data_IF_091280010695
#
_entry.id   IF_091280010695
#
_cell.length_a   1.000
_cell.length_b   1.000
_cell.length_c   1.000
_cell.angle_alpha   90.00
_cell.angle_beta   90.00
_cell.angle_gamma   90.00
#
_symmetry.space_group_name_H-M   'P 1'
#
loop_
_entity.id
_entity.type
_entity.pdbx_description
1 polymer ?
#
# COMPACT_ATOMS: atom_id res chain seq x y z
N UNK A 1 3.80 -12.97 -9.63
CA UNK A 1 2.72 -13.77 -9.60
C UNK A 1 1.70 -13.54 -8.46
N UNK A 2 0.60 -13.64 -8.18
CA UNK A 2 0.36 -13.69 -7.15
C UNK A 2 0.58 -14.38 -5.90
N UNK A 3 1.36 -13.56 -4.55
CA UNK A 3 1.22 -14.11 -3.34
C UNK A 3 3.03 -15.18 -3.57
N UNK A 4 3.54 -14.60 -4.45
CA UNK A 4 4.96 -14.72 -4.61
C UNK A 4 5.53 -14.10 -3.70
N UNK A 5 6.61 -14.60 -3.04
CA UNK A 5 7.36 -14.02 -1.92
C UNK A 5 8.36 -13.35 -2.73
N UNK A 6 8.88 -11.87 -2.32
CA UNK A 6 10.10 -11.38 -2.79
C UNK A 6 10.78 -10.97 -1.42
N UNK A 7 11.92 -10.24 -1.61
CA UNK A 7 12.95 -10.07 -0.34
C UNK A 7 12.96 -8.57 -1.04
N UNK A 8 12.56 -7.31 -0.39
CA UNK A 8 12.37 -6.15 0.04
C UNK A 8 13.79 -5.82 1.04
N UNK A 9 14.75 -4.97 0.73
CA UNK A 9 15.75 -4.50 1.56
C UNK A 9 15.24 -2.69 1.52
N UNK A 10 14.54 -2.66 2.75
CA UNK A 10 14.04 -1.63 2.94
C UNK A 10 14.98 -0.59 3.44
N UNK A 11 15.26 0.80 3.13
CA UNK A 11 16.18 1.60 3.39
C UNK A 11 15.97 1.85 5.41
N UNK A 12 17.44 1.45 5.94
CA UNK A 12 17.21 1.79 7.46
C UNK A 12 15.98 0.72 7.61
N UNK A 13 15.70 -0.28 7.71
CA UNK A 13 14.77 -1.47 8.23
C UNK A 13 15.74 -2.36 8.12
N UNK A 14 16.23 -2.60 6.86
CA UNK A 14 16.86 -3.70 6.64
C UNK A 14 16.06 -4.85 5.70
N UNK A 15 16.59 -6.12 5.45
CA UNK A 15 15.70 -7.10 4.09
C UNK A 15 14.28 -7.76 5.11
N UNK A 16 13.51 -7.68 4.02
CA UNK A 16 12.08 -7.96 4.94
C UNK A 16 11.52 -8.79 3.55
N UNK A 17 10.73 -10.28 4.10
CA UNK A 17 10.01 -10.94 2.81
C UNK A 17 8.37 -10.29 2.92
N UNK A 18 8.28 -10.25 1.64
CA UNK A 18 7.08 -9.74 0.86
C UNK A 18 6.50 -10.41 0.57
N UNK A 19 4.90 -10.55 0.11
CA UNK A 19 4.25 -11.21 -0.70
C UNK A 19 3.49 -10.18 -2.06
N UNK A 20 3.31 -10.71 -3.22
CA UNK A 20 3.12 -9.80 -4.22
C UNK A 20 1.79 -10.29 -4.19
N UNK A 21 0.79 -8.88 -4.14
CA UNK A 21 -0.64 -8.59 -3.80
C UNK A 21 -0.99 -7.54 -5.21
N UNK A 22 -2.21 -8.51 -5.65
CA UNK A 22 -2.88 -7.19 -6.32
C UNK A 22 -3.42 -6.12 -6.22
N UNK A 23 -3.32 -4.61 -6.49
CA UNK A 23 -3.81 -4.17 -6.18
C UNK A 23 -3.60 -2.91 -7.57
N UNK A 24 -4.57 -1.74 -7.82
CA UNK A 24 -5.16 -0.95 -9.15
C UNK A 24 -3.36 -0.21 -8.95
N UNK A 25 -2.74 0.43 -8.22
CA UNK A 25 -1.41 0.60 -8.54
C UNK A 25 -0.08 0.13 -9.39
N UNK A 26 -0.42 -0.79 -9.41
CA UNK A 26 0.51 -1.56 -10.15
C UNK A 26 0.20 -1.60 -11.50
N UNK A 27 -0.80 -1.21 -12.17
CA UNK A 27 -1.62 -0.73 -13.40
C UNK A 27 -1.27 0.31 -13.63
N UNK A 28 -1.66 1.48 -13.17
CA UNK A 28 -2.02 3.13 -13.07
C UNK A 28 -0.52 3.65 -12.91
N UNK A 29 0.72 3.58 -12.11
CA UNK A 29 1.97 3.60 -12.34
C UNK A 29 2.37 3.60 -13.49
N UNK A 30 2.94 2.93 -14.11
CA UNK A 30 3.32 2.40 -15.72
C UNK A 30 2.51 3.27 -16.35
N UNK A 31 1.21 3.41 -16.22
CA UNK A 31 0.82 4.52 -17.52
C UNK A 31 1.16 5.67 -17.20
N UNK A 32 0.83 6.32 -16.01
CA UNK A 32 1.72 7.52 -16.04
C UNK A 32 3.17 7.87 -16.46
N UNK A 33 3.97 6.70 -15.94
CA UNK A 33 5.44 6.59 -15.55
C UNK A 33 5.55 5.44 -16.99
N UNK A 34 5.60 5.91 -18.09
CA UNK A 34 6.00 5.06 -19.00
C UNK A 34 7.81 4.00 -18.93
N UNK A 35 8.59 5.17 -18.16
CA UNK A 35 9.77 4.41 -18.27
C UNK A 35 10.22 3.61 -16.75
N UNK A 36 8.99 2.99 -16.38
CA UNK A 36 8.97 2.32 -15.13
C UNK A 36 8.80 1.11 -15.82
N UNK A 37 9.85 -0.30 -15.34
CA UNK A 37 10.10 -1.45 -15.64
C UNK A 37 9.32 -2.28 -15.39
N UNK A 38 9.20 -1.71 -13.70
CA UNK A 38 8.50 -2.98 -12.44
C UNK A 38 7.55 -1.76 -11.86
N UNK A 39 6.60 -2.14 -11.90
CA UNK A 39 5.13 -2.00 -10.38
C UNK A 39 4.54 -3.13 -10.05
N UNK A 40 4.55 -3.15 -8.93
CA UNK A 40 4.07 -4.25 -8.09
C UNK A 40 3.85 -3.26 -6.56
N UNK A 41 2.37 -4.16 -6.21
CA UNK A 41 2.30 -3.85 -4.62
C UNK A 41 2.75 -5.14 -4.02
N UNK A 42 3.04 -5.08 -2.61
CA UNK A 42 3.79 -5.83 -2.04
C UNK A 42 2.51 -5.72 -0.20
N UNK A 43 2.98 -7.16 0.06
CA UNK A 43 2.09 -7.11 1.61
C UNK A 43 2.72 -7.83 2.54
N UNK A 44 2.74 -7.30 3.85
CA UNK A 44 3.68 -7.87 4.69
C UNK A 44 2.35 -8.23 5.49
N UNK A 45 2.16 -9.40 6.43
CA UNK A 45 1.21 -10.67 6.85
C UNK A 45 2.68 -10.58 8.01
N UNK A 46 1.92 -10.24 9.59
CA UNK A 46 2.32 -11.06 11.04
C UNK A 46 1.72 -11.99 10.99
N UNK A 47 0.58 -12.55 10.17
CA UNK A 47 0.18 -14.26 10.21
C UNK A 47 0.65 -14.77 8.83
N UNK A 48 1.82 -15.83 9.34
CA UNK A 48 2.54 -16.60 8.52
C UNK A 48 0.93 -17.77 7.66
N UNK A 49 0.53 -18.18 9.28
CA UNK A 49 -0.53 -19.36 8.87
C UNK A 49 -1.45 -19.08 7.99
N UNK A 50 -1.89 -17.81 7.94
CA UNK A 50 -2.78 -16.93 6.91
C UNK A 50 -2.55 -17.11 5.31
N UNK A 51 -1.00 -16.08 5.23
CA UNK A 51 -0.06 -16.49 3.73
C UNK A 51 0.23 -17.75 3.15
N UNK A 52 0.42 -18.64 4.24
CA UNK A 52 0.26 -20.46 3.75
C UNK A 52 -0.95 -20.95 3.58
N UNK A 53 -2.35 -20.46 4.46
CA UNK A 53 -3.18 -21.17 3.52
C UNK A 53 -3.99 -20.44 2.43
N UNK A 54 -3.62 -19.08 2.34
CA UNK A 54 -4.11 -18.23 0.91
C UNK A 54 -3.19 -18.85 -0.45
N UNK A 55 -1.88 -19.05 -0.14
CA UNK A 55 -0.64 -19.75 -1.00
C UNK A 55 -1.33 -21.27 -1.33
N UNK A 56 -1.52 -22.13 -0.26
CA UNK A 56 -2.41 -23.46 -0.62
C UNK A 56 -3.62 -23.42 -1.22
N UNK A 57 -4.72 -22.18 -1.21
CA UNK A 57 -6.05 -22.05 -2.03
C UNK A 57 -5.32 -21.95 -2.99
N UNK A 58 -4.07 -20.78 -3.57
CA UNK A 58 -3.98 -20.13 -4.89
C UNK A 58 -3.27 -21.93 -5.52
N UNK A 59 -2.63 -22.85 -4.82
CA UNK A 59 -2.17 -23.92 -5.30
C UNK A 59 -3.22 -24.66 -6.13
N UNK A 60 -4.52 -24.69 -5.13
CA UNK A 60 -5.74 -25.65 -5.22
C UNK A 60 -6.37 -25.27 -6.68
N UNK A 61 -6.76 -23.69 -6.62
CA UNK A 61 -7.21 -23.29 -8.19
C UNK A 61 -6.09 -23.47 -9.41
N UNK A 62 -4.69 -23.16 -9.25
CA UNK A 62 -3.76 -23.51 -10.23
C UNK A 62 -3.86 -24.81 -11.30
N UNK A 63 -4.27 -25.99 -9.93
CA UNK A 63 -4.48 -27.49 -10.59
C UNK A 63 -5.74 -27.54 -10.53
N UNK A 64 -6.77 -26.67 -11.08
CA UNK A 64 -8.09 -26.55 -11.16
C UNK A 64 -8.77 -27.73 -10.44
N UNK A 65 -8.72 -28.06 -9.09
CA UNK A 65 -9.32 -28.60 -7.73
C UNK A 65 -10.62 -27.70 -7.35
N UNK A 66 -10.05 -26.29 -7.53
CA UNK A 66 -10.91 -25.52 -6.72
C UNK A 66 -11.43 -24.46 -7.49
N UNK A 67 -12.43 -24.02 -7.87
CA UNK A 67 -13.15 -22.86 -9.11
C UNK A 67 -12.97 -21.69 -7.68
N UNK A 68 -12.43 -20.68 -8.74
CA UNK A 68 -12.12 -19.08 -8.13
C UNK A 68 -13.31 -18.76 -6.72
N UNK A 69 -14.86 -19.35 -7.76
CA UNK A 69 -15.92 -18.57 -6.74
C UNK A 69 -15.98 -19.37 -5.32
N UNK A 70 -15.55 -20.84 -5.82
CA UNK A 70 -15.73 -21.61 -4.50
C UNK A 70 -14.80 -21.41 -3.40
N UNK A 71 -13.76 -20.95 -4.05
CA UNK A 71 -12.40 -20.48 -3.10
C UNK A 71 -12.60 -19.22 -2.78
N UNK A 72 -13.54 -18.30 -3.32
CA UNK A 72 -13.97 -17.15 -2.52
C UNK A 72 -15.22 -17.20 -1.31
N UNK A 73 -15.89 -18.20 -1.64
CA UNK A 73 -16.81 -18.55 -0.66
C UNK A 73 -16.15 -19.48 0.36
N UNK A 74 -15.42 -19.89 0.51
CA UNK A 74 -14.26 -20.50 1.82
C UNK A 74 -13.36 -19.35 2.47
N UNK A 75 -12.88 -18.35 2.27
CA UNK A 75 -12.30 -17.08 2.49
C UNK A 75 -13.77 -16.23 2.98
N UNK A 76 -14.58 -15.98 2.57
CA UNK A 76 -15.93 -15.49 3.05
C UNK A 76 -16.23 -15.96 4.56
N UNK A 77 -16.27 -17.02 4.56
CA UNK A 77 -16.58 -18.29 5.63
C UNK A 77 -16.03 -17.91 6.51
N UNK A 78 -14.38 -18.46 6.37
CA UNK A 78 -13.41 -18.17 7.15
C UNK A 78 -13.52 -16.75 8.00
N UNK A 79 -13.08 -15.55 7.12
CA UNK A 79 -13.05 -14.46 7.79
C UNK A 79 -14.53 -14.33 8.72
N UNK A 80 -15.59 -14.69 8.35
CA UNK A 80 -17.04 -14.67 9.55
C UNK A 80 -16.33 -15.41 10.95
N UNK A 81 -15.49 -16.12 10.63
CA UNK A 81 -15.28 -17.14 11.89
C UNK A 81 -13.72 -16.61 12.39
N UNK A 82 -13.16 -15.43 12.28
CA UNK A 82 -12.05 -14.69 12.69
C UNK A 82 -12.81 -13.79 13.83
N UNK A 83 -12.25 -13.57 14.43
CA UNK A 83 -13.05 -12.74 15.94
C UNK A 83 -11.89 -11.61 15.90
N UNK A 84 -12.59 -10.16 16.04
CA UNK A 84 -11.89 -8.61 15.40
C UNK A 84 -10.19 -8.68 16.29
N UNK A 85 -10.14 -9.59 17.30
CA UNK A 85 -9.28 -9.55 18.44
C UNK A 85 -7.97 -9.99 17.67
N UNK A 86 -8.07 -10.81 16.88
CA UNK A 86 -7.10 -11.48 15.98
C UNK A 86 -5.74 -10.42 15.64
N UNK A 87 -6.36 -9.11 15.38
CA UNK A 87 -5.48 -7.91 14.84
C UNK A 87 -3.92 -7.78 15.20
N UNK A 88 -4.36 -7.80 16.52
CA UNK A 88 -3.01 -7.24 17.87
C UNK A 88 -1.81 -8.18 17.80
N UNK A 89 -1.67 -9.50 17.34
CA UNK A 89 -0.44 -10.33 16.99
C UNK A 89 0.78 -9.62 16.28
N UNK A 90 1.43 -8.59 16.82
CA UNK A 90 2.94 -8.43 16.85
C UNK A 90 3.09 -6.73 16.35
N UNK A 91 3.51 -6.01 17.16
CA UNK A 91 4.35 -5.36 16.76
C UNK A 91 5.58 -5.45 16.25
N UNK A 92 5.56 -5.57 14.44
CA UNK A 92 6.60 -5.51 13.67
C UNK A 92 7.05 -4.01 13.04
N UNK A 93 7.96 -3.73 12.78
CA UNK A 93 8.88 -2.41 12.54
C UNK A 93 8.63 -2.39 11.65
N UNK A 94 7.78 -2.29 10.54
CA UNK A 94 7.70 -2.55 9.51
C UNK A 94 6.37 -1.34 9.50
N UNK A 95 6.47 0.24 8.91
CA UNK A 95 5.49 0.86 8.97
C UNK A 95 3.97 0.17 8.10
N UNK A 96 3.15 0.86 8.53
CA UNK A 96 1.52 0.13 7.65
C UNK A 96 1.37 0.37 6.10
N UNK A 97 2.24 1.52 6.42
CA UNK A 97 1.88 1.87 4.45
C UNK A 97 3.22 2.45 4.04
N UNK A 98 4.35 1.94 2.99
CA UNK A 98 5.53 2.22 2.99
C UNK A 98 5.43 2.07 0.99
N UNK A 99 6.26 3.31 1.24
CA UNK A 99 6.10 3.40 -0.77
C UNK A 99 7.70 2.78 -1.05
N UNK A 100 7.76 2.30 -1.99
CA UNK A 100 9.26 1.99 -2.19
C UNK A 100 9.61 2.26 -3.97
N UNK A 101 10.71 2.99 -3.92
CA UNK A 101 11.24 3.00 -5.50
C UNK A 101 12.75 2.71 -5.44
N UNK A 102 13.27 1.90 -6.30
CA UNK A 102 14.61 2.07 -7.28
C UNK A 102 14.83 2.39 -8.65
N UNK A 103 15.92 3.09 -8.68
CA UNK A 103 16.35 3.61 -9.99
C UNK A 103 17.41 4.29 -9.78
N UNK A 104 18.10 5.33 -11.36
CA UNK A 104 19.04 5.91 -11.43
C UNK A 104 18.68 7.38 -11.20
N UNK A 105 19.50 7.31 -10.15
CA UNK A 105 20.03 9.28 -10.03
C UNK A 105 20.90 9.80 -10.20
N UNK A 106 21.07 10.92 -11.19
CA UNK A 106 22.91 11.41 -11.35
C UNK A 106 23.74 9.98 -11.57
N UNK A 107 23.12 9.25 -12.47
CA UNK A 107 24.07 8.16 -13.04
C UNK A 107 24.38 7.23 -11.89
N UNK A 108 23.70 6.77 -10.70
CA UNK A 108 23.93 5.80 -9.44
C UNK A 108 22.46 5.60 -9.19
N UNK A 109 22.81 3.88 -8.79
CA UNK A 109 21.63 3.73 -8.66
C UNK A 109 21.09 3.53 -7.00
N UNK A 110 20.17 3.95 -7.05
CA UNK A 110 19.56 4.55 -5.52
C UNK A 110 18.37 3.62 -5.33
N UNK A 111 17.67 3.30 -4.39
CA UNK A 111 16.53 3.12 -3.94
C UNK A 111 16.53 4.83 -2.92
N UNK A 112 15.02 4.49 -2.93
CA UNK A 112 14.12 5.45 -2.31
C UNK A 112 13.15 4.87 -1.51
N UNK A 113 12.47 5.35 -0.31
CA UNK A 113 11.19 4.30 0.66
C UNK A 113 10.90 6.41 1.07
N UNK A 114 9.67 5.61 1.25
CA UNK A 114 8.76 7.01 1.81
C UNK A 114 7.88 6.56 2.80
N UNK A 115 7.42 6.74 4.17
CA UNK A 115 6.48 6.53 4.93
C UNK A 115 6.10 7.43 6.18
N UNK A 116 5.14 7.60 6.54
CA UNK A 116 4.31 8.26 7.30
C UNK A 116 5.18 8.44 8.28
N UNK A 117 5.48 9.43 9.18
CA UNK A 117 6.53 9.86 10.62
C UNK A 117 4.94 10.47 11.27
N UNK A 118 4.38 10.01 11.47
CA UNK A 118 3.44 10.39 12.48
C UNK A 118 3.68 9.76 13.96
N UNK A 119 3.30 11.16 14.85
CA UNK A 119 2.15 10.29 16.19
C UNK A 119 1.23 10.19 16.27
N UNK A 120 0.40 10.52 15.39
CA UNK A 120 -1.37 9.88 15.27
C UNK A 120 -1.13 8.44 14.45
N UNK A 121 -2.04 7.94 15.27
CA UNK A 121 -2.14 6.19 15.19
C UNK A 121 -2.79 6.16 14.34
N UNK A 122 -2.21 6.58 13.32
CA UNK A 122 -2.66 5.88 11.32
C UNK A 122 -2.61 4.22 11.71
N UNK A 123 -2.02 3.90 12.47
CA UNK A 123 -2.38 2.22 12.65
C UNK A 123 -3.36 1.96 13.14
N UNK A 124 -4.21 2.94 14.00
CA UNK A 124 -5.46 2.41 14.71
C UNK A 124 -6.55 2.99 13.63
N UNK A 125 -6.44 3.11 12.16
CA UNK A 125 -7.67 3.36 11.31
C UNK A 125 -7.82 2.06 10.73
N UNK A 126 -9.39 1.87 11.04
CA UNK A 126 -9.63 0.70 10.39
C UNK A 126 -9.32 0.73 8.99
N UNK A 127 -9.85 -0.12 8.10
CA UNK A 127 -9.32 -0.31 6.55
C UNK A 127 -10.29 0.60 5.90
N UNK A 128 -11.72 0.73 6.48
CA UNK A 128 -12.59 1.54 6.20
C UNK A 128 -12.42 3.32 6.40
N UNK A 129 -11.43 3.58 7.30
CA UNK A 129 -11.56 4.83 7.54
C UNK A 129 -10.17 5.02 6.68
N UNK A 130 -9.43 4.44 6.57
CA UNK A 130 -7.97 4.57 5.93
C UNK A 130 -8.38 5.00 4.39
N UNK A 131 -9.58 4.11 3.86
CA UNK A 131 -9.81 4.36 2.44
C UNK A 131 -10.96 5.49 2.38
N UNK A 132 -12.07 5.94 3.52
CA UNK A 132 -12.89 6.90 3.43
C UNK A 132 -12.14 8.75 3.49
N UNK A 133 -11.00 8.55 4.35
CA UNK A 133 -10.26 9.81 4.76
C UNK A 133 -9.78 10.40 3.27
N UNK A 134 -8.89 9.62 2.46
CA UNK A 134 -8.13 9.84 1.11
C UNK A 134 -9.54 10.07 0.40
N UNK A 135 -10.67 9.96 0.11
CA UNK A 135 -11.52 10.28 -0.59
C UNK A 135 -12.11 11.24 -0.87
N UNK A 136 -12.28 11.78 0.85
CA UNK A 136 -13.15 13.38 1.63
C UNK A 136 -11.99 14.34 0.90
N UNK A 137 -10.66 13.98 1.46
CA UNK A 137 -10.33 15.01 1.43
C UNK A 137 -9.39 14.99 -0.37
N UNK A 138 -9.73 14.50 -1.02
CA UNK A 138 -10.15 14.81 -3.10
C UNK A 138 -11.55 15.24 -3.22
N UNK A 139 -12.46 14.86 -2.52
CA UNK A 139 -13.61 15.63 -2.59
C UNK A 139 -13.85 17.28 -2.12
N UNK A 140 -12.67 17.30 -0.80
CA UNK A 140 -12.79 18.75 -0.46
C UNK A 140 -11.71 19.67 -1.52
N UNK A 141 -10.70 18.95 -1.91
CA UNK A 141 -9.78 19.36 -3.01
C UNK A 141 -10.37 19.67 -4.24
N UNK A 142 -11.30 19.48 -4.73
CA UNK A 142 -12.14 19.52 -5.98
C UNK A 142 -13.23 20.77 -5.27
N UNK A 143 -13.93 20.73 -4.64
CA UNK A 143 -14.98 22.14 -3.85
C UNK A 143 -14.06 23.37 -3.93
N UNK A 144 -12.60 23.11 -3.09
CA UNK A 144 -11.86 24.25 -2.72
C UNK A 144 -10.66 24.29 -4.24
N UNK A 145 -11.44 24.05 -5.18
CA UNK A 145 -10.80 24.55 -6.86
C UNK A 145 -9.26 24.54 -7.07
N UNK A 146 -8.96 23.09 -6.28
CA UNK A 146 -7.39 22.76 -6.29
C UNK A 146 -7.60 21.37 -7.42
N UNK A 147 -8.08 20.86 -7.71
CA UNK A 147 -8.41 20.02 -8.52
C UNK A 147 -9.44 20.55 -9.96
N UNK A 148 -9.22 21.05 -10.71
CA UNK A 148 -9.87 21.27 -12.18
C UNK A 148 -10.44 20.81 -13.04
N UNK A 149 -8.89 19.56 -13.51
CA UNK A 149 -9.56 19.36 -14.76
C UNK A 149 -10.32 17.98 -14.90
N UNK A 150 -11.21 18.16 -15.54
CA UNK A 150 -12.53 17.00 -15.66
C UNK A 150 -11.70 15.28 -16.29
N UNK A 151 -12.14 14.59 -15.59
CA UNK A 151 -12.62 13.11 -15.99
C UNK A 151 -11.99 12.42 -15.00
N UNK A 152 -11.44 11.21 -15.36
CA UNK A 152 -11.06 10.38 -14.61
C UNK A 152 -9.28 10.50 -14.44
N UNK A 153 -8.93 10.30 -13.65
CA UNK A 153 -7.31 10.73 -13.36
C UNK A 153 -7.26 9.63 -11.72
N UNK A 154 -5.87 9.67 -11.78
CA UNK A 154 -5.28 8.96 -11.08
C UNK A 154 -4.39 9.54 -10.10
N UNK A 155 -4.47 9.55 -8.76
CA UNK A 155 -3.43 10.32 -8.01
C UNK A 155 -1.96 10.28 -8.53
N UNK A 156 -1.49 9.78 -9.29
CA UNK A 156 0.15 9.72 -9.66
C UNK A 156 0.18 10.21 -10.83
N UNK A 157 -1.40 10.63 -11.44
CA UNK A 157 -1.48 11.51 -12.77
C UNK A 157 -0.88 12.62 -12.79
N UNK A 158 -0.35 13.67 -11.87
CA UNK A 158 0.15 15.09 -11.56
C UNK A 158 -1.04 15.78 -11.10
N UNK A 159 -2.39 15.48 -11.16
CA UNK A 159 -3.69 17.04 -10.91
C UNK A 159 -3.20 17.22 -9.57
N UNK A 160 -2.88 16.17 -8.58
CA UNK A 160 -3.07 16.63 -7.47
C UNK A 160 -1.57 16.55 -6.49
N UNK A 161 -0.94 17.33 -6.26
CA UNK A 161 -0.16 17.80 -5.66
C UNK A 161 0.10 16.86 -4.41
N UNK A 162 0.95 16.10 -4.05
CA UNK A 162 1.54 15.49 -2.74
C UNK A 162 1.17 16.30 -1.66
N UNK A 163 2.01 17.46 -1.35
CA UNK A 163 1.91 18.01 -0.14
C UNK A 163 0.27 19.20 -0.45
N UNK A 164 -0.42 19.46 -0.93
CA UNK A 164 -1.87 19.49 -0.71
C UNK A 164 -2.73 18.39 -0.11
N UNK A 165 -2.09 17.63 -0.76
CA UNK A 165 -2.95 16.40 -0.17
C UNK A 165 -2.52 15.73 1.30
N UNK A 166 -1.77 15.50 1.20
CA UNK A 166 -1.39 15.77 3.09
C UNK A 166 -1.70 16.44 3.72
N UNK A 167 -1.88 18.01 3.41
CA UNK A 167 -2.29 19.10 4.05
C UNK A 167 -3.84 19.12 4.59
N UNK A 168 -4.42 18.76 4.00
CA UNK A 168 -6.05 18.37 4.14
C UNK A 168 -6.80 17.14 4.59
N UNK A 169 -5.84 15.59 4.62
CA UNK A 169 -5.47 14.60 5.00
C UNK A 169 -5.02 14.80 6.23
N UNK A 170 -4.14 16.18 6.84
CA UNK A 170 -3.57 16.39 8.51
C UNK A 170 -4.64 16.55 9.17
N UNK A 171 -5.88 17.95 8.79
CA UNK A 171 -7.01 18.13 9.06
C UNK A 171 -8.09 17.23 9.57
N UNK A 172 -7.93 16.18 9.04
CA UNK A 172 -9.03 15.18 8.81
C UNK A 172 -8.59 14.08 10.00
N UNK A 173 -7.46 14.10 10.06
CA UNK A 173 -7.37 12.58 10.78
C UNK A 173 -6.28 12.76 12.01
N UNK A 174 -5.30 14.00 11.87
CA UNK A 174 -4.17 14.84 12.54
C UNK A 174 -4.92 15.87 13.48
N UNK A 175 -5.82 16.13 13.64
CA UNK A 175 -6.62 17.75 14.29
C UNK A 175 -5.87 18.60 13.72
N UNK A 176 -5.22 19.05 12.42
CA UNK A 176 -4.37 19.71 11.58
C UNK A 176 -2.75 19.59 12.00
N UNK A 177 -2.36 19.15 13.05
CA UNK A 177 -1.18 18.61 12.64
C UNK A 177 -0.50 18.13 11.61
N UNK A 178 0.33 18.60 11.35
CA UNK A 178 1.19 18.08 9.66
C UNK A 178 1.92 16.79 9.82
N UNK A 179 1.00 16.06 8.62
CA UNK A 179 1.39 14.67 8.55
C UNK A 179 3.27 15.14 7.86
N UNK A 180 4.25 14.76 8.34
CA UNK A 180 5.06 14.55 8.14
C UNK A 180 5.57 12.75 7.25
N UNK A 181 6.06 13.44 6.29
CA UNK A 181 6.55 12.16 5.41
C UNK A 181 8.01 12.16 5.90
N UNK A 182 8.63 10.90 6.43
CA UNK A 182 10.10 10.21 6.63
C UNK A 182 10.31 9.43 5.10
N UNK A 183 11.29 10.00 4.52
CA UNK A 183 12.31 9.77 3.06
C UNK A 183 13.19 9.37 3.39
N UNK A 184 13.64 8.25 2.83
CA UNK A 184 15.02 7.66 3.06
C UNK A 184 15.66 7.27 1.74
N UNK A 185 17.04 7.60 1.61
CA UNK A 185 17.62 6.81 0.21
C UNK A 185 18.58 6.45 0.70
N UNK A 186 18.64 4.96 -0.29
CA UNK A 186 20.23 4.51 0.00
C UNK A 186 21.07 4.16 -1.49
N UNK A 187 22.00 4.86 -1.54
CA UNK A 187 22.79 3.82 -2.66
C UNK A 187 22.64 2.39 -2.56
N UNK A 188 22.66 2.04 -3.62
CA UNK A 188 22.73 0.49 -4.66
C UNK A 188 23.61 -0.07 -5.27
N UNK A 189 24.42 -0.77 -4.52
CA UNK A 189 25.73 -1.23 -5.65
C UNK A 189 25.23 -2.02 -6.65
#
# INVERSE_FOLDING_TARGET
RPLETVTVDYPQLGNYEANIFGHPEAISFPHHYPDIEESINLMHSNDASLISMLKFIRFLIEIKLLSKNMAARILTWLEGLQSPDTEKAGKEMLPSVYGYAEGIKNGKKMSAAVTFNTEADIDDLSMGEATAYPLACGVKMILDGLITDAGVHAPESGIIEPKHFFNYLSKEINDGVPIDLSITTKNIS
#
